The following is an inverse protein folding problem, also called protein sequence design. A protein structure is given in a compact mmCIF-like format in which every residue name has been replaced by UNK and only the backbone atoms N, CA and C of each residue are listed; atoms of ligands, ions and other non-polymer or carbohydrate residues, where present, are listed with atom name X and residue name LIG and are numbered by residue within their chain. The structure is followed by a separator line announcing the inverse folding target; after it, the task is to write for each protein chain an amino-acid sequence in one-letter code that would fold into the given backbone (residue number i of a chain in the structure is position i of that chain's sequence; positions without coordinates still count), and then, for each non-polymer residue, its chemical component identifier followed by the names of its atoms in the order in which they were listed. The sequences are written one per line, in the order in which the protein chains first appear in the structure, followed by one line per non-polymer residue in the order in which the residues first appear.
data_IF_665557980069
#
_entry.id   IF_665557980069
#
_cell.length_a   1.000
_cell.length_b   1.000
_cell.length_c   1.000
_cell.angle_alpha   90.00
_cell.angle_beta   90.00
_cell.angle_gamma   90.00
#
_symmetry.space_group_name_H-M   'P 1'
#
loop_
_entity.id
_entity.type
_entity.pdbx_description
1 polymer ?
#
# COMPACT_ATOMS: atom_id res chain seq x y z
N UNK A 1 -30.79 33.67 -5.40
CA UNK A 1 -29.61 33.30 -5.41
C UNK A 1 -29.46 31.94 -4.08
N UNK A 2 -30.03 31.71 -4.01
CA UNK A 2 -29.84 30.30 -2.83
C UNK A 2 -29.71 28.42 -3.74
N UNK A 3 -29.32 28.29 -4.74
CA UNK A 3 -29.33 26.96 -5.74
C UNK A 3 -27.36 26.72 -5.54
N UNK A 4 -26.98 27.94 -5.79
CA UNK A 4 -25.33 27.56 -6.44
C UNK A 4 -23.95 27.25 -5.26
N UNK A 5 -24.63 27.52 -3.93
CA UNK A 5 -23.44 27.25 -2.88
C UNK A 5 -24.03 25.52 -2.78
N UNK A 6 -24.77 24.94 -3.12
CA UNK A 6 -24.95 23.42 -3.19
C UNK A 6 -24.24 22.60 -4.13
N UNK A 7 -23.79 23.24 -4.99
CA UNK A 7 -22.87 22.48 -6.30
C UNK A 7 -21.58 22.62 -5.53
N UNK A 8 -21.17 23.85 -5.65
CA UNK A 8 -19.68 23.84 -4.94
C UNK A 8 -19.60 22.74 -4.02
N UNK A 9 -19.54 21.90 -2.83
CA UNK A 9 -19.72 21.08 -1.91
C UNK A 9 -19.70 19.66 -2.58
N UNK A 10 -20.49 19.03 -3.94
CA UNK A 10 -20.33 17.70 -4.30
C UNK A 10 -18.74 17.52 -5.47
N UNK A 11 -18.33 18.89 -5.59
CA UNK A 11 -17.41 18.40 -6.34
C UNK A 11 -15.52 18.19 -5.57
N UNK A 12 -15.71 18.66 -4.44
CA UNK A 12 -14.43 18.08 -3.63
C UNK A 12 -14.84 16.88 -2.88
N UNK A 13 -15.63 15.86 -3.31
CA UNK A 13 -15.70 14.71 -2.83
C UNK A 13 -14.91 13.56 -3.68
N UNK A 14 -14.41 14.18 -4.82
CA UNK A 14 -13.62 13.07 -5.92
C UNK A 14 -12.56 13.08 -6.20
N UNK A 15 -11.68 12.74 -5.13
CA UNK A 15 -10.01 13.27 -5.06
C UNK A 15 -9.58 12.12 -4.70
N UNK A 16 -9.88 11.62 -3.26
CA UNK A 16 -9.08 10.79 -2.61
C UNK A 16 -8.96 9.53 -3.47
N UNK A 17 -8.66 8.60 -4.37
CA UNK A 17 -8.55 7.78 -4.83
C UNK A 17 -6.92 7.69 -4.00
N UNK A 18 -7.10 6.74 -3.06
CA UNK A 18 -5.89 6.57 -2.16
C UNK A 18 -5.10 5.48 -3.39
N UNK A 19 -3.91 5.79 -4.00
CA UNK A 19 -3.09 4.55 -4.38
C UNK A 19 -2.43 3.73 -3.73
N UNK A 20 -3.03 3.16 -2.29
CA UNK A 20 -2.51 2.34 -1.88
C UNK A 20 -3.17 0.94 -2.14
N UNK A 21 -2.24 0.04 -2.42
CA UNK A 21 -2.72 -1.65 -2.62
C UNK A 21 -3.59 -2.15 -2.00
N UNK A 22 -4.75 -2.40 -2.64
CA UNK A 22 -5.62 -2.73 -1.37
C UNK A 22 -5.94 -4.60 -1.94
N UNK A 23 -6.09 -5.39 -0.83
CA UNK A 23 -5.43 -6.97 -0.46
C UNK A 23 -5.33 -7.26 0.53
N UNK A 24 -5.48 -8.61 0.48
CA UNK A 24 -4.59 -9.41 1.87
C UNK A 24 -3.72 -9.88 1.74
N UNK A 25 -2.68 -10.03 3.00
CA UNK A 25 -1.33 -11.05 2.57
C UNK A 25 -1.77 -12.39 3.20
N UNK A 26 -0.99 -12.98 2.18
CA UNK A 26 -1.23 -14.31 2.58
C UNK A 26 0.56 -15.27 2.50
N UNK A 27 0.83 -15.97 3.72
CA UNK A 27 2.25 -17.05 3.83
C UNK A 27 2.14 -17.71 2.59
N UNK A 28 3.25 -17.59 1.82
CA UNK A 28 3.20 -18.86 0.50
C UNK A 28 3.42 -20.13 1.20
N UNK A 29 3.76 -20.28 2.37
CA UNK A 29 3.98 -21.50 2.78
C UNK A 29 3.12 -22.68 3.19
N UNK A 30 1.63 -21.65 3.68
CA UNK A 30 0.66 -22.77 3.82
C UNK A 30 -0.50 -21.82 2.95
N UNK A 31 -0.44 -20.65 2.82
CA UNK A 31 -1.84 -20.20 1.64
C UNK A 31 -2.55 -19.89 2.71
N UNK A 32 -2.32 -19.61 3.96
CA UNK A 32 -3.15 -18.77 4.92
C UNK A 32 -2.90 -17.30 5.00
N UNK A 33 -3.84 -16.42 5.42
CA UNK A 33 -3.67 -14.85 5.42
C UNK A 33 -2.86 -14.74 6.71
N UNK A 34 -2.52 -13.15 6.58
CA UNK A 34 -0.89 -13.38 7.85
C UNK A 34 -1.58 -12.95 9.27
N UNK A 35 -2.91 -12.60 9.08
CA UNK A 35 -3.89 -12.08 10.18
C UNK A 35 -5.01 -13.19 11.02
N UNK A 36 -4.34 -14.70 10.25
CA UNK A 36 -5.44 -15.75 10.80
C UNK A 36 -4.68 -16.23 12.45
N UNK A 37 -3.72 -15.53 12.72
CA UNK A 37 -3.03 -16.20 14.24
C UNK A 37 -1.94 -14.87 14.92
N UNK A 38 -1.94 -14.46 15.97
CA UNK A 38 -1.36 -12.83 16.64
C UNK A 38 0.17 -13.45 16.12
N UNK A 39 0.72 -14.81 16.07
CA UNK A 39 2.27 -15.36 15.96
C UNK A 39 2.61 -14.74 14.64
N UNK A 40 1.30 -15.64 13.58
CA UNK A 40 1.78 -15.28 12.11
C UNK A 40 1.68 -13.46 11.99
N UNK A 41 0.72 -12.46 12.39
CA UNK A 41 0.86 -11.60 12.24
C UNK A 41 1.58 -10.72 12.90
N UNK A 42 2.36 -11.25 13.83
CA UNK A 42 3.96 -10.27 14.57
C UNK A 42 5.13 -10.48 13.61
N UNK A 43 5.46 -11.40 12.84
CA UNK A 43 6.23 -12.32 12.15
C UNK A 43 6.10 -11.58 10.87
N UNK A 44 4.72 -11.27 10.08
CA UNK A 44 3.97 -10.43 9.10
C UNK A 44 5.04 -8.51 9.77
N UNK A 45 4.50 -8.42 10.42
CA UNK A 45 5.01 -6.61 10.91
C UNK A 45 6.15 -6.83 11.23
N UNK A 46 7.18 -7.11 11.58
CA UNK A 46 8.15 -7.17 11.28
C UNK A 46 9.25 -7.16 10.18
N UNK A 47 8.52 -7.97 9.48
CA UNK A 47 8.68 -8.14 8.44
C UNK A 47 8.62 -6.95 7.02
N UNK A 48 7.36 -6.38 7.42
CA UNK A 48 6.52 -5.17 6.33
C UNK A 48 7.42 -4.20 7.21
N UNK A 49 7.90 -4.35 8.48
CA UNK A 49 8.79 -2.43 8.36
C UNK A 49 10.00 -2.59 7.77
N UNK A 50 10.80 -3.97 8.03
CA UNK A 50 11.65 -3.96 6.75
C UNK A 50 11.57 -3.46 5.77
N UNK A 51 10.83 -3.65 5.28
CA UNK A 51 9.92 -3.61 3.85
C UNK A 51 9.34 -2.01 3.73
N UNK A 52 8.91 -1.35 4.47
CA UNK A 52 8.60 -0.20 4.37
C UNK A 52 9.81 0.57 4.40
N UNK A 53 11.07 0.57 5.11
CA UNK A 53 11.92 1.04 5.27
C UNK A 53 12.70 1.05 4.30
N UNK A 54 13.01 -0.45 3.04
CA UNK A 54 13.40 -0.34 2.12
C UNK A 54 12.80 0.90 0.78
N UNK A 55 11.33 0.88 0.96
CA UNK A 55 10.42 1.43 0.38
C UNK A 55 10.89 3.02 0.13
N UNK A 56 11.05 3.77 1.72
CA UNK A 56 11.41 4.50 2.22
C UNK A 56 12.69 5.20 1.57
N UNK A 57 13.71 4.54 1.56
CA UNK A 57 14.96 4.76 0.92
C UNK A 57 14.98 4.93 -0.17
N UNK A 58 14.27 4.13 -1.27
CA UNK A 58 13.99 4.38 -2.38
C UNK A 58 13.22 5.12 -2.75
N UNK A 59 12.32 5.90 -1.71
CA UNK A 59 11.35 7.40 -2.32
C UNK A 59 12.29 8.18 -2.25
N UNK A 60 13.32 8.30 -1.28
CA UNK A 60 14.55 9.28 -0.62
C UNK A 60 15.63 10.01 -2.05
N UNK A 61 15.62 8.45 -2.42
CA UNK A 61 16.98 8.65 -3.30
C UNK A 61 16.24 9.10 -4.61
N UNK A 62 14.77 8.90 -5.14
CA UNK A 62 14.20 9.19 -6.26
C UNK A 62 13.90 11.19 -6.25
N UNK A 63 14.70 11.57 -7.06
CA UNK A 63 14.50 13.02 -6.93
C UNK A 63 13.66 13.52 -8.38
N UNK A 64 12.44 12.27 -8.49
CA UNK A 64 11.56 12.95 -9.66
C UNK A 64 10.47 13.36 -9.23
N UNK A 65 10.08 14.56 -10.02
CA UNK A 65 8.99 15.12 -9.99
C UNK A 65 7.62 14.58 -10.57
N UNK A 66 7.16 13.44 -10.65
CA UNK A 66 5.92 12.56 -10.66
C UNK A 66 5.23 11.99 -10.01
N UNK A 67 4.76 12.80 -8.84
CA UNK A 67 3.99 11.19 -7.66
C UNK A 67 3.83 10.23 -8.03
N UNK A 68 2.71 10.23 -8.56
CA UNK A 68 2.21 9.18 -9.89
C UNK A 68 3.11 8.12 -9.56
N UNK A 69 4.12 7.81 -10.83
CA UNK A 69 4.63 6.77 -11.11
C UNK A 69 5.81 6.16 -9.98
N UNK A 70 6.38 7.65 -9.23
CA UNK A 70 6.76 7.10 -7.75
C UNK A 70 5.87 6.52 -6.63
N UNK A 71 4.62 6.53 -6.18
CA UNK A 71 4.25 5.78 -5.70
C UNK A 71 3.68 4.12 -6.09
N UNK A 72 3.74 4.07 -7.59
CA UNK A 72 3.50 2.64 -8.07
C UNK A 72 4.72 2.05 -7.83
N UNK A 73 5.99 3.13 -8.00
CA UNK A 73 7.13 2.06 -7.96
C UNK A 73 7.87 2.04 -6.51
N UNK A 74 7.41 2.56 -5.43
CA UNK A 74 7.70 2.30 -4.03
C UNK A 74 6.49 1.11 -3.59
N UNK A 75 5.73 1.38 -4.36
CA UNK A 75 4.80 0.13 -3.81
C UNK A 75 5.33 -1.51 -4.08
N UNK A 76 5.69 -1.07 -5.76
CA UNK A 76 6.29 -2.32 -6.00
C UNK A 76 7.63 -2.72 -5.46
N UNK A 77 8.47 -1.80 -4.98
CA UNK A 77 9.74 -2.15 -4.22
C UNK A 77 8.96 -2.76 -2.76
N UNK A 78 8.17 -2.36 -2.07
CA UNK A 78 7.77 -3.10 -0.75
C UNK A 78 7.14 -4.35 -1.23
N UNK A 79 6.11 -4.52 -2.48
CA UNK A 79 5.59 -6.08 -2.84
C UNK A 79 6.96 -7.04 -2.88
N UNK A 80 7.37 -6.26 -3.78
CA UNK A 80 8.65 -7.33 -4.15
C UNK A 80 9.73 -8.06 -2.90
N UNK A 81 9.76 -7.22 -1.72
CA UNK A 81 10.42 -7.41 -0.62
C UNK A 81 9.87 -8.29 0.11
N UNK A 82 8.16 -8.10 0.06
CA UNK A 82 7.34 -9.38 1.10
C UNK A 82 7.48 -10.24 -0.20
N UNK A 83 7.56 -10.21 -0.98
CA UNK A 83 6.91 -11.69 -2.14
C UNK A 83 8.44 -12.41 -1.55
N UNK A 84 9.81 -11.56 -1.41
CA UNK A 84 10.80 -12.47 -1.14
C UNK A 84 11.02 -12.77 0.06
N UNK A 85 10.06 -12.55 1.29
CA UNK A 85 10.03 -12.60 2.72
C UNK A 85 8.72 -14.43 2.48
N UNK A 86 8.16 -14.35 1.31
CA UNK A 86 7.34 -15.31 1.20
C UNK A 86 5.82 -15.22 1.32
N UNK A 87 5.18 -13.85 1.70
CA UNK A 87 4.34 -13.23 1.17
C UNK A 87 3.84 -12.92 0.05
N UNK A 88 2.63 -13.36 -0.32
CA UNK A 88 1.65 -12.93 -1.39
C UNK A 88 0.90 -11.73 -1.53
N UNK A 89 0.31 -10.65 -1.96
CA UNK A 89 -1.07 -9.60 -1.56
C UNK A 89 -1.79 -10.76 -2.76
N UNK A 90 -3.15 -10.47 -2.28
CA UNK A 90 -3.96 -11.01 -2.97
C UNK A 90 -5.58 -9.93 -3.22
N UNK A 91 -5.42 -9.97 -4.14
CA UNK A 91 -6.92 -8.48 -4.41
C UNK A 91 -8.13 -9.13 -3.22
N UNK A 92 -8.90 -8.08 -3.17
CA UNK A 92 -10.12 -8.47 -1.99
C UNK A 92 -10.96 -9.10 -2.77
#
# INVERSE_FOLDING_TARGET
MRNVVAILCAVLASGCVSTTPTGYWYRDSDGRRVDATEATLATFNKDRVICDGKAAEAAMTRSVNLSEYNNQLINLIFDGCLNERGYTRKPE
#
